data_IF_979093043953
#
_entry.id   IF_979093043953
#
_cell.length_a   1.000
_cell.length_b   1.000
_cell.length_c   1.000
_cell.angle_alpha   90.00
_cell.angle_beta   90.00
_cell.angle_gamma   90.00
#
_symmetry.space_group_name_H-M   'P 1'
#
loop_
_entity.id
_entity.type
_entity.pdbx_description
1 polymer ?
#
# COMPACT_ATOMS: atom_id res chain seq x y z
N UNK A 1 -15.67 15.28 -60.49
CA UNK A 1 -16.76 15.55 -60.71
C UNK A 1 -18.16 15.37 -60.02
N UNK A 2 -18.82 16.47 -59.31
CA UNK A 2 -19.99 16.54 -59.17
C UNK A 2 -20.63 16.18 -57.55
N UNK A 3 -20.26 17.26 -56.59
CA UNK A 3 -21.21 18.27 -56.49
C UNK A 3 -21.79 17.83 -55.26
N UNK A 4 -21.73 18.33 -54.53
CA UNK A 4 -23.12 19.69 -53.95
C UNK A 4 -23.77 18.58 -52.62
N UNK A 5 -24.42 19.78 -51.64
CA UNK A 5 -24.48 20.65 -51.74
C UNK A 5 -25.31 20.64 -50.15
N UNK A 6 -25.31 21.02 -48.91
CA UNK A 6 -26.28 21.96 -48.25
C UNK A 6 -27.47 21.93 -47.82
N UNK A 7 -27.39 22.06 -46.75
CA UNK A 7 -28.00 23.37 -45.89
C UNK A 7 -28.42 23.07 -44.93
N UNK A 8 -28.06 23.38 -43.91
CA UNK A 8 -28.57 25.40 -43.11
C UNK A 8 -29.76 24.80 -42.16
N UNK A 9 -29.42 25.25 -41.05
CA UNK A 9 -30.66 26.62 -40.13
C UNK A 9 -31.32 25.58 -39.37
N UNK A 10 -31.25 25.70 -37.95
CA UNK A 10 -31.54 27.09 -37.79
C UNK A 10 -31.18 27.17 -35.94
N UNK A 11 -30.83 28.76 -36.05
CA UNK A 11 -30.84 29.28 -34.69
C UNK A 11 -32.16 28.44 -33.51
N UNK A 12 -31.13 28.45 -32.35
CA UNK A 12 -32.43 28.14 -31.17
C UNK A 12 -31.67 28.52 -29.79
N UNK A 13 -31.57 29.72 -29.79
CA UNK A 13 -31.04 29.99 -28.37
C UNK A 13 -32.52 29.85 -27.28
N UNK A 14 -32.07 29.01 -26.33
CA UNK A 14 -32.30 28.60 -25.06
C UNK A 14 -30.66 28.80 -24.30
N UNK A 15 -30.89 30.16 -23.49
CA UNK A 15 -30.33 30.48 -22.15
C UNK A 15 -30.70 30.01 -21.09
N UNK A 16 -30.46 29.23 -20.64
CA UNK A 16 -31.06 28.31 -19.48
C UNK A 16 -29.71 27.10 -18.88
N UNK A 17 -28.78 28.00 -17.91
CA UNK A 17 -28.23 27.74 -16.92
C UNK A 17 -27.37 25.63 -16.79
N UNK A 18 -26.30 26.42 -17.31
CA UNK A 18 -24.85 24.84 -16.93
C UNK A 18 -24.19 25.82 -15.61
N UNK A 19 -24.98 25.99 -14.77
CA UNK A 19 -23.99 26.17 -13.35
C UNK A 19 -23.93 24.99 -12.43
N UNK A 20 -24.52 23.76 -12.68
CA UNK A 20 -24.82 22.33 -11.81
C UNK A 20 -23.71 21.77 -12.12
N UNK A 21 -22.92 21.41 -13.55
CA UNK A 21 -22.18 20.25 -13.73
C UNK A 21 -20.87 20.44 -12.88
N UNK A 22 -20.25 21.55 -12.81
CA UNK A 22 -18.98 21.76 -12.00
C UNK A 22 -18.73 21.11 -10.71
N UNK A 23 -20.19 20.88 -9.55
CA UNK A 23 -20.02 20.64 -8.47
C UNK A 23 -20.30 19.11 -8.23
N UNK A 24 -20.11 18.27 -9.07
CA UNK A 24 -20.44 17.20 -9.38
C UNK A 24 -18.80 15.92 -9.78
N UNK A 25 -18.10 16.71 -9.98
CA UNK A 25 -17.15 16.21 -10.14
C UNK A 25 -16.19 15.94 -9.13
N UNK A 26 -16.26 17.39 -7.92
CA UNK A 26 -15.17 17.14 -6.87
C UNK A 26 -15.99 16.43 -5.56
N UNK A 27 -17.05 16.18 -5.75
CA UNK A 27 -17.96 15.14 -4.91
C UNK A 27 -17.34 13.51 -4.93
N UNK A 28 -17.36 13.52 -6.65
CA UNK A 28 -17.23 12.29 -7.07
C UNK A 28 -15.71 11.96 -6.59
N UNK A 29 -14.42 12.44 -6.78
CA UNK A 29 -12.97 12.80 -6.44
C UNK A 29 -12.98 12.20 -4.54
N UNK A 30 -13.67 13.38 -3.85
CA UNK A 30 -13.95 13.29 -2.22
C UNK A 30 -14.71 11.68 -1.85
N UNK A 31 -15.46 11.46 -2.59
CA UNK A 31 -15.89 9.90 -2.25
C UNK A 31 -15.39 8.74 -2.72
N UNK A 32 -14.42 8.32 -3.15
CA UNK A 32 -13.20 7.70 -3.96
C UNK A 32 -12.25 7.68 -3.12
N UNK A 33 -11.62 8.92 -3.10
CA UNK A 33 -10.82 9.19 -1.72
C UNK A 33 -11.22 8.18 -0.35
N UNK A 34 -12.48 8.59 0.00
CA UNK A 34 -12.63 8.16 1.06
C UNK A 34 -12.91 6.41 1.57
N UNK A 35 -13.46 6.38 -0.25
CA UNK A 35 -13.65 4.91 -0.11
C UNK A 35 -12.77 3.74 -0.28
N UNK A 36 -11.44 4.12 -0.85
CA UNK A 36 -10.18 3.74 -0.85
C UNK A 36 -9.40 3.82 0.59
N UNK A 37 -9.60 5.03 0.98
CA UNK A 37 -8.65 5.15 2.52
C UNK A 37 -9.81 3.95 3.52
N UNK A 38 -11.41 3.89 3.37
CA UNK A 38 -11.43 3.10 4.10
C UNK A 38 -11.62 1.12 3.96
N UNK A 39 -11.40 1.08 2.34
CA UNK A 39 -11.13 -0.19 2.46
C UNK A 39 -9.81 -0.47 3.19
N UNK A 40 -8.52 0.70 2.58
CA UNK A 40 -7.19 0.13 3.52
C UNK A 40 -7.15 0.03 4.48
N UNK A 41 -7.95 0.97 5.49
CA UNK A 41 -8.05 0.43 7.09
C UNK A 41 -8.46 -0.80 7.37
N UNK A 42 -9.97 -1.00 6.41
CA UNK A 42 -10.22 -2.74 6.96
C UNK A 42 -9.30 -3.72 6.75
N UNK A 43 -8.31 -3.71 5.47
CA UNK A 43 -7.33 -4.46 5.17
C UNK A 43 -6.08 -4.62 6.15
N UNK A 44 -5.94 -3.21 7.00
CA UNK A 44 -4.90 -3.37 7.91
C UNK A 44 -5.45 -4.04 9.23
N UNK A 45 -6.46 -3.74 9.50
CA UNK A 45 -7.48 -4.22 10.68
C UNK A 45 -7.33 -5.79 10.67
N UNK A 46 -7.22 -6.01 9.72
CA UNK A 46 -7.34 -7.59 9.22
C UNK A 46 -6.01 -8.18 9.70
N UNK A 47 -4.94 -7.67 9.93
CA UNK A 47 -3.80 -8.17 9.61
C UNK A 47 -2.91 -7.66 11.03
N UNK A 48 -3.53 -7.16 11.70
CA UNK A 48 -3.08 -6.37 12.81
C UNK A 48 -3.23 -7.22 14.46
N UNK A 49 -2.37 -7.64 14.89
CA UNK A 49 -1.72 -8.15 15.60
C UNK A 49 -1.43 -9.96 15.37
N UNK A 50 -1.40 -9.77 14.05
CA UNK A 50 -1.22 -11.44 13.64
C UNK A 50 0.03 -11.38 13.45
N UNK A 51 0.90 -12.74 13.58
CA UNK A 51 1.99 -12.93 13.23
C UNK A 51 2.70 -13.83 11.85
N UNK A 52 3.20 -13.13 11.42
CA UNK A 52 3.58 -13.66 9.92
C UNK A 52 4.95 -14.23 9.96
N UNK A 53 5.06 -15.09 9.41
CA UNK A 53 6.48 -15.82 9.11
C UNK A 53 7.23 -15.47 7.59
N UNK A 54 8.30 -15.03 7.43
CA UNK A 54 9.13 -14.89 5.72
C UNK A 54 9.32 -16.38 5.58
N UNK A 55 9.15 -16.56 4.16
CA UNK A 55 9.17 -17.47 3.43
C UNK A 55 10.64 -17.65 3.78
N UNK A 56 10.74 -19.60 3.78
CA UNK A 56 12.20 -19.90 3.54
C UNK A 56 12.86 -19.28 5.18
N UNK A 57 12.33 -18.63 6.16
CA UNK A 57 13.38 -17.91 7.67
C UNK A 57 12.61 -17.84 8.58
N UNK A 58 12.96 -17.51 9.46
CA UNK A 58 12.74 -17.47 11.15
C UNK A 58 12.22 -15.90 11.37
N UNK A 59 12.45 -15.00 10.38
CA UNK A 59 11.87 -14.05 10.27
C UNK A 59 10.44 -13.65 10.68
N UNK A 60 10.25 -12.78 11.30
CA UNK A 60 8.75 -12.57 11.53
C UNK A 60 7.67 -10.99 11.30
N UNK A 61 7.19 -10.73 11.05
CA UNK A 61 6.80 -9.24 11.25
C UNK A 61 5.15 -9.53 11.75
N UNK A 62 4.95 -8.92 12.86
CA UNK A 62 3.86 -8.04 13.14
C UNK A 62 3.17 -7.00 12.67
N UNK A 63 1.87 -6.54 12.02
CA UNK A 63 1.27 -5.26 12.11
C UNK A 63 0.39 -4.73 12.99
N UNK A 64 0.72 -3.71 13.41
CA UNK A 64 0.06 -3.12 14.63
C UNK A 64 -0.50 -1.40 14.51
N UNK A 65 -1.49 -1.17 13.87
CA UNK A 65 -1.82 0.27 13.47
C UNK A 65 -0.91 0.54 12.99
N UNK A 66 -0.56 1.68 13.22
CA UNK A 66 0.96 2.29 12.86
C UNK A 66 2.05 1.84 13.23
N UNK A 67 2.61 0.38 13.51
CA UNK A 67 3.76 0.37 13.67
C UNK A 67 3.96 -1.28 13.14
N UNK A 68 5.26 -1.74 13.20
CA UNK A 68 5.48 -3.14 12.63
C UNK A 68 6.43 -3.44 13.66
N UNK A 69 6.60 -4.73 13.96
CA UNK A 69 7.71 -5.73 14.63
C UNK A 69 7.65 -6.85 14.56
N UNK A 70 8.56 -7.22 14.98
CA UNK A 70 9.00 -8.52 14.92
C UNK A 70 9.97 -9.01 15.30
N UNK A 71 10.84 -10.08 14.53
CA UNK A 71 12.31 -10.82 14.61
C UNK A 71 12.67 -10.69 13.69
N UNK A 72 13.80 -10.51 13.35
CA UNK A 72 14.94 -10.45 12.10
C UNK A 72 15.68 -11.49 11.94
N UNK A 73 15.79 -12.31 12.68
CA UNK A 73 16.71 -13.45 12.96
C UNK A 73 17.73 -13.48 13.86
N UNK A 74 18.43 -12.63 14.23
CA UNK A 74 18.81 -12.37 15.70
C UNK A 74 18.17 -11.71 16.48
N UNK A 75 17.96 -10.43 16.39
CA UNK A 75 16.98 -8.77 16.96
C UNK A 75 15.92 -9.19 16.62
N UNK A 76 15.27 -8.60 17.94
CA UNK A 76 13.78 -8.00 17.51
C UNK A 76 13.90 -6.71 16.84
N UNK A 77 13.06 -6.24 16.02
CA UNK A 77 12.68 -4.88 15.47
C UNK A 77 11.34 -4.41 15.58
N UNK A 78 12.01 -2.82 15.17
CA UNK A 78 10.43 -2.38 15.37
C UNK A 78 10.73 -1.27 14.52
N UNK A 79 9.01 -0.81 13.90
CA UNK A 79 9.06 0.56 12.90
C UNK A 79 7.54 0.96 12.95
N UNK A 80 7.91 2.53 12.38
CA UNK A 80 6.28 3.36 11.94
C UNK A 80 5.84 2.42 10.56
N UNK A 81 4.57 2.44 10.45
CA UNK A 81 4.28 1.79 9.37
C UNK A 81 3.36 2.82 8.75
N UNK A 82 2.84 3.48 7.92
CA UNK A 82 1.54 3.80 6.99
C UNK A 82 1.09 3.00 5.39
N UNK A 83 0.32 2.91 5.85
CA UNK A 83 -0.37 2.14 4.38
C UNK A 83 -1.37 2.94 3.91
N UNK A 84 -1.46 3.63 2.61
CA UNK A 84 -2.60 4.05 1.69
C UNK A 84 -2.79 3.54 0.03
N UNK A 85 -3.75 2.26 0.88
CA UNK A 85 -4.48 1.68 -0.47
C UNK A 85 -3.38 0.41 -0.38
N UNK A 86 -2.59 0.03 -1.83
CA UNK A 86 -1.58 -0.60 -1.68
C UNK A 86 0.05 -0.75 -2.06
N UNK A 87 -0.13 1.51 -1.20
CA UNK A 87 1.26 1.79 -0.75
C UNK A 87 1.39 1.76 0.34
N UNK A 88 3.03 1.53 0.86
CA UNK A 88 3.42 1.01 2.48
C UNK A 88 4.29 2.08 2.37
N UNK A 89 4.48 2.84 3.22
CA UNK A 89 5.86 3.62 4.18
C UNK A 89 6.25 2.79 5.41
N UNK A 90 7.30 2.77 5.70
CA UNK A 90 8.35 1.81 6.68
C UNK A 90 9.24 2.83 7.15
N UNK A 91 9.39 3.33 8.15
CA UNK A 91 10.20 4.39 8.83
C UNK A 91 10.27 4.10 10.19
N UNK A 92 11.82 4.74 10.59
CA UNK A 92 12.48 4.46 11.60
C UNK A 92 12.83 3.13 12.37
N UNK A 93 12.91 2.21 11.15
CA UNK A 93 13.11 0.58 11.61
C UNK A 93 14.05 0.66 12.63
N UNK A 94 14.40 0.19 13.61
CA UNK A 94 15.25 0.09 14.98
C UNK A 94 15.48 -1.46 15.12
N UNK A 95 16.40 -2.31 16.01
CA UNK A 95 16.64 -3.42 15.91
C UNK A 95 16.88 -3.02 17.49
N UNK A 96 17.10 -4.34 18.25
CA UNK A 96 18.32 -4.65 19.56
C UNK A 96 19.26 -5.04 18.69
N UNK A 97 20.64 -4.71 19.79
CA UNK A 97 22.17 -5.01 19.60
C UNK A 97 22.87 -6.29 20.06
N UNK A 98 21.99 -7.24 19.65
CA UNK A 98 22.44 -8.76 19.74
C UNK A 98 23.50 -9.35 19.16
N UNK A 99 24.29 -9.72 19.31
CA UNK A 99 25.14 -10.79 18.24
C UNK A 99 24.78 -12.06 18.07
N UNK A 100 25.19 -12.58 17.05
CA UNK A 100 24.77 -13.78 17.03
C UNK A 100 25.63 -14.74 15.67
N UNK A 101 25.27 -15.40 15.04
CA UNK A 101 26.09 -15.99 13.89
C UNK A 101 26.11 -15.55 12.74
N UNK A 102 26.98 -15.08 12.04
CA UNK A 102 27.81 -14.17 11.11
C UNK A 102 26.49 -14.04 10.04
N UNK A 103 26.47 -15.44 9.43
CA UNK A 103 25.14 -15.61 8.67
C UNK A 103 23.87 -15.13 8.81
N UNK A 104 23.69 -15.18 10.50
CA UNK A 104 22.32 -14.50 10.52
C UNK A 104 22.16 -13.40 10.75
N UNK A 105 23.20 -12.73 11.23
CA UNK A 105 23.35 -11.03 11.39
C UNK A 105 23.38 -10.69 9.84
N UNK A 106 24.14 -11.12 8.70
CA UNK A 106 23.60 -10.83 7.50
C UNK A 106 22.64 -11.14 7.18
N UNK A 107 21.24 -12.07 6.87
CA UNK A 107 20.48 -12.41 6.68
C UNK A 107 19.56 -10.95 7.28
N UNK A 108 19.36 -10.82 8.76
CA UNK A 108 19.34 -10.01 9.07
C UNK A 108 19.17 -8.56 8.65
N UNK A 109 20.34 -8.00 8.54
CA UNK A 109 20.85 -6.82 7.59
C UNK A 109 20.45 -6.44 6.26
N UNK A 110 19.96 -7.55 5.53
CA UNK A 110 19.70 -7.89 4.46
C UNK A 110 18.29 -7.72 4.29
N UNK A 111 17.19 -8.14 5.71
CA UNK A 111 15.86 -8.01 5.66
C UNK A 111 15.70 -6.88 5.79
N UNK A 112 16.57 -6.02 6.94
CA UNK A 112 15.90 -4.96 7.63
C UNK A 112 16.24 -3.95 6.31
N UNK A 113 17.41 -3.98 5.41
CA UNK A 113 17.40 -2.85 4.62
C UNK A 113 16.18 -3.14 3.49
N UNK A 114 15.94 -3.93 2.73
CA UNK A 114 15.15 -4.82 2.03
C UNK A 114 13.54 -4.23 2.77
N UNK A 115 13.44 -4.45 3.89
CA UNK A 115 11.82 -3.61 4.20
C UNK A 115 11.62 -2.47 4.38
N UNK A 116 12.82 -1.16 4.70
CA UNK A 116 12.69 -0.39 4.81
C UNK A 116 12.99 0.20 3.14
N UNK A 117 13.07 -0.23 2.20
CA UNK A 117 12.55 0.27 1.21
C UNK A 117 11.53 -0.51 0.45
N UNK A 118 10.15 -1.26 0.92
CA UNK A 118 9.11 -1.44 0.84
C UNK A 118 8.07 -0.18 0.26
N UNK A 119 7.19 -0.48 -0.71
CA UNK A 119 6.67 0.60 -1.18
C UNK A 119 5.51 0.05 -1.61
N UNK A 120 5.18 -1.11 -1.82
CA UNK A 120 3.14 -1.54 -1.75
C UNK A 120 3.48 -3.23 -1.02
N UNK A 121 2.35 -3.24 -0.75
CA UNK A 121 2.01 -4.33 0.13
C UNK A 121 0.30 -5.04 -0.49
N UNK A 122 0.34 -5.97 -0.65
CA UNK A 122 -0.25 -7.03 -1.34
C UNK A 122 -0.74 -7.86 0.08
N UNK A 123 -2.45 -7.96 0.59
CA UNK A 123 -2.65 -8.68 1.53
C UNK A 123 -3.83 -9.95 1.20
N UNK A 124 -3.22 -10.89 1.09
CA UNK A 124 -4.43 -12.36 0.66
C UNK A 124 -4.84 -13.31 2.21
N UNK A 125 -5.54 -14.30 1.81
CA UNK A 125 -5.90 -14.43 2.97
C UNK A 125 -5.52 -15.06 4.05
N UNK A 126 -4.03 -15.50 4.20
CA UNK A 126 -3.00 -16.12 4.96
C UNK A 126 -1.58 -15.38 5.00
N UNK A 127 -1.52 -14.44 4.02
CA UNK A 127 0.09 -14.01 2.95
C UNK A 127 -0.16 -12.20 3.04
N UNK A 128 1.17 -12.21 3.25
CA UNK A 128 1.30 -10.65 2.60
C UNK A 128 2.75 -10.48 2.17
N UNK A 129 2.43 -10.07 0.74
CA UNK A 129 3.65 -9.46 -0.19
C UNK A 129 3.89 -8.01 0.32
N UNK A 130 5.08 -8.03 0.47
CA UNK A 130 5.23 -6.28 0.22
C UNK A 130 6.52 -6.57 -0.85
N UNK A 131 7.01 -5.52 -1.80
CA UNK A 131 7.07 -5.63 -2.95
C UNK A 131 8.35 -3.69 -2.30
N UNK A 132 9.26 -3.84 -3.58
CA UNK A 132 9.63 -2.49 -3.73
C UNK A 132 11.09 -2.80 -3.74
N UNK A 133 12.21 -1.62 -4.65
CA UNK A 133 13.17 -1.44 -5.36
C UNK A 133 13.69 -2.78 -5.78
N UNK A 134 12.57 -3.48 -6.40
CA UNK A 134 12.88 -5.04 -7.38
C UNK A 134 13.05 -6.51 -6.74
N UNK A 135 12.50 -5.51 -5.11
CA UNK A 135 12.66 -6.78 -3.92
C UNK A 135 10.91 -7.46 -3.69
N UNK A 136 11.03 -8.54 -3.47
CA UNK A 136 9.80 -9.31 -3.05
C UNK A 136 9.96 -9.93 -1.45
N UNK A 137 9.18 -9.86 -0.41
CA UNK A 137 8.94 -10.61 0.71
C UNK A 137 7.67 -11.21 0.94
N UNK A 138 7.72 -12.32 0.77
CA UNK A 138 6.27 -12.99 1.34
C UNK A 138 6.65 -13.26 2.28
N UNK A 139 5.17 -13.21 3.40
CA UNK A 139 4.96 -13.49 4.48
C UNK A 139 3.51 -14.52 4.77
N UNK A 140 4.00 -15.44 6.02
CA UNK A 140 3.07 -16.42 5.87
C UNK A 140 2.64 -16.28 7.14
N UNK A 141 1.14 -16.57 7.28
CA UNK A 141 0.75 -17.46 8.81
C UNK A 141 -0.38 -18.61 8.51
N UNK A 142 0.17 -18.81 10.15
CA UNK A 142 -0.22 -20.18 10.52
C UNK A 142 -1.74 -20.41 10.11
#
# INVERSE_FOLDING_TARGET
MKKSLIILTLAGALLGGCTALEKTSETAEKVNNVTQTAQTMLNINSISGVEYTLENSDITITFDNTKIYGFSGVNRYFGAVKVQGNNITIENVASTMMAGPQNKMEEESNYLKALAEMTSITIGDKTITLTGNGKTLKFFTK
#
